data_IF_740757581736
#
_entry.id   IF_740757581736
#
_cell.length_a   1.000
_cell.length_b   1.000
_cell.length_c   1.000
_cell.angle_alpha   90.00
_cell.angle_beta   90.00
_cell.angle_gamma   90.00
#
_symmetry.space_group_name_H-M   'P 1'
#
loop_
_entity.id
_entity.type
_entity.pdbx_description
1 polymer ?
#
# COMPACT_ATOMS: atom_id res chain seq x y z
N UNK A 1 8.62 -2.48 8.84
CA UNK A 1 10.11 -3.21 7.56
C UNK A 1 10.46 -4.66 7.25
N UNK A 2 10.59 -5.21 6.10
CA UNK A 2 10.64 -6.44 5.58
C UNK A 2 10.34 -7.85 6.67
N UNK A 3 9.21 -7.54 7.60
CA UNK A 3 8.48 -7.93 7.99
C UNK A 3 8.79 -9.85 7.89
N UNK A 4 8.30 -10.41 6.65
CA UNK A 4 8.97 -11.55 6.02
C UNK A 4 9.73 -12.23 6.43
N UNK A 5 10.90 -11.26 6.68
CA UNK A 5 12.51 -12.10 6.53
C UNK A 5 13.14 -12.33 8.41
N UNK A 6 12.16 -11.55 8.95
CA UNK A 6 12.88 -12.05 10.56
C UNK A 6 12.01 -13.24 10.45
N UNK A 7 12.77 -14.07 11.68
CA UNK A 7 12.23 -15.12 12.77
C UNK A 7 10.74 -14.81 12.70
N UNK A 8 10.13 -15.73 12.11
CA UNK A 8 8.49 -15.91 12.36
C UNK A 8 7.73 -16.04 13.81
N UNK A 9 8.54 -16.65 15.06
CA UNK A 9 8.42 -17.14 15.89
C UNK A 9 8.33 -15.79 16.87
N UNK A 10 9.82 -15.60 16.85
CA UNK A 10 10.32 -14.17 17.42
C UNK A 10 9.61 -12.79 17.12
N UNK A 11 8.64 -12.85 16.21
CA UNK A 11 8.24 -11.72 15.64
C UNK A 11 6.87 -12.01 16.29
N UNK A 12 6.20 -12.94 16.35
CA UNK A 12 4.78 -13.45 16.96
C UNK A 12 4.36 -13.32 18.35
N UNK A 13 5.85 -13.63 19.14
CA UNK A 13 6.10 -13.28 20.17
C UNK A 13 6.32 -11.90 20.60
N UNK A 14 7.24 -11.34 19.98
CA UNK A 14 7.07 -9.81 20.30
C UNK A 14 5.65 -9.01 20.30
N UNK A 15 4.72 -9.57 19.03
CA UNK A 15 3.31 -9.16 18.87
C UNK A 15 2.82 -9.33 19.89
N UNK A 16 2.54 -10.39 20.27
CA UNK A 16 1.98 -10.75 21.06
C UNK A 16 2.23 -10.27 22.65
N UNK A 17 3.33 -9.39 23.18
CA UNK A 17 3.30 -9.43 24.17
C UNK A 17 3.36 -7.44 23.80
N UNK A 18 3.42 -6.67 22.58
CA UNK A 18 3.45 -5.55 22.21
C UNK A 18 1.22 -5.33 22.43
N UNK A 19 0.56 -6.05 21.96
CA UNK A 19 -0.98 -6.24 21.95
C UNK A 19 -1.17 -6.51 23.26
N UNK A 20 -0.57 -7.21 24.37
CA UNK A 20 -1.08 -7.36 25.96
C UNK A 20 -0.61 -5.83 26.64
N UNK A 21 -0.01 -5.10 26.42
CA UNK A 21 1.02 -4.20 27.05
C UNK A 21 -0.09 -2.65 26.45
N UNK A 22 0.10 -2.73 25.35
CA UNK A 22 -0.79 -1.97 24.27
C UNK A 22 -2.00 -1.90 23.21
N UNK A 23 -3.01 -2.55 24.22
CA UNK A 23 -4.40 -3.33 23.41
C UNK A 23 -5.04 -2.28 22.27
N UNK A 24 -4.65 -0.93 22.04
CA UNK A 24 -5.50 -0.73 20.99
C UNK A 24 -4.30 0.23 20.11
N UNK A 25 -2.68 -0.03 20.21
CA UNK A 25 -1.77 0.08 19.68
C UNK A 25 -2.15 -0.47 18.28
N UNK A 26 -2.25 -0.12 16.93
CA UNK A 26 -1.55 -0.87 15.89
C UNK A 26 -0.40 -0.95 15.64
N UNK A 27 -0.39 -1.67 14.91
CA UNK A 27 1.30 -2.29 14.04
C UNK A 27 0.53 -2.74 12.84
N UNK A 28 1.66 -1.98 11.91
CA UNK A 28 1.32 -2.58 10.37
C UNK A 28 2.67 -3.42 9.89
N UNK A 29 3.10 -4.60 9.03
CA UNK A 29 3.92 -5.38 8.93
C UNK A 29 4.33 -4.75 7.30
N UNK A 30 5.31 -4.81 7.05
CA UNK A 30 5.73 -4.65 5.88
C UNK A 30 5.81 -5.98 5.16
N UNK A 31 4.46 -6.63 4.41
CA UNK A 31 4.67 -8.10 3.80
C UNK A 31 5.04 -7.60 2.51
N UNK A 32 5.75 -7.69 1.91
CA UNK A 32 5.95 -7.04 0.50
C UNK A 32 6.11 -8.49 -0.07
N UNK A 33 4.58 -9.11 -0.25
CA UNK A 33 4.11 -10.44 -1.04
C UNK A 33 2.61 -10.17 -2.13
N UNK A 34 3.42 -10.24 -3.38
CA UNK A 34 1.76 -10.02 -4.15
C UNK A 34 0.72 -10.46 -4.80
N UNK A 35 0.52 -11.70 -3.81
CA UNK A 35 -0.23 -12.81 -3.25
C UNK A 35 -1.10 -12.64 -2.75
N UNK A 36 -2.57 -12.13 -2.07
CA UNK A 36 -3.38 -12.06 -1.34
C UNK A 36 -3.81 -13.60 -0.05
N UNK A 37 -3.06 -14.44 -0.62
CA UNK A 37 -3.15 -15.28 0.46
C UNK A 37 -1.90 -15.68 1.24
N UNK A 38 -0.81 -15.27 0.62
CA UNK A 38 0.18 -14.81 1.30
C UNK A 38 0.34 -13.69 2.36
N UNK A 39 -0.21 -13.08 1.89
CA UNK A 39 -0.49 -11.57 2.93
C UNK A 39 -1.35 -11.89 3.96
N UNK A 40 -2.72 -12.67 3.24
CA UNK A 40 -3.42 -13.02 4.31
C UNK A 40 -2.68 -13.78 5.67
N UNK A 41 -1.71 -14.81 5.13
CA UNK A 41 -1.07 -15.84 5.97
C UNK A 41 -0.76 -14.94 7.03
N UNK A 42 -0.04 -13.81 7.14
CA UNK A 42 0.65 -12.62 8.19
C UNK A 42 -0.10 -11.59 8.56
N UNK A 43 -1.69 -11.88 9.02
CA UNK A 43 -2.45 -11.06 9.33
C UNK A 43 -2.43 -11.71 10.67
N UNK A 44 -2.93 -11.29 11.94
CA UNK A 44 -3.47 -11.97 13.19
C UNK A 44 -4.56 -12.61 13.23
N UNK A 45 -4.84 -14.13 13.73
CA UNK A 45 -5.48 -15.08 13.49
C UNK A 45 -5.52 -15.87 12.44
N UNK A 46 -5.17 -15.87 11.18
CA UNK A 46 -5.29 -16.10 10.20
C UNK A 46 -5.38 -17.53 10.26
N UNK A 47 -5.88 -18.25 9.19
CA UNK A 47 -6.23 -19.74 9.18
C UNK A 47 -5.02 -20.08 8.40
N UNK A 48 -4.42 -19.70 7.31
CA UNK A 48 -3.34 -20.02 6.62
C UNK A 48 -2.26 -20.04 7.05
N UNK A 49 -1.78 -19.87 8.61
CA UNK A 49 -0.77 -19.83 9.30
C UNK A 49 -0.90 -20.65 10.26
N UNK A 50 0.76 -21.54 10.51
CA UNK A 50 0.93 -22.56 11.72
C UNK A 50 0.86 -21.78 12.78
N UNK A 51 1.45 -21.06 12.76
CA UNK A 51 1.74 -19.95 13.49
C UNK A 51 1.22 -18.30 13.73
N UNK A 52 0.48 -17.81 14.67
CA UNK A 52 -0.41 -16.81 14.87
C UNK A 52 0.78 -15.31 14.98
N UNK A 53 0.60 -15.13 13.75
CA UNK A 53 1.83 -13.55 13.69
C UNK A 53 1.17 -12.42 14.57
N UNK A 54 0.27 -12.24 15.49
CA UNK A 54 -0.34 -11.63 16.36
C UNK A 54 -0.66 -10.20 15.41
N UNK A 55 0.12 -10.10 14.39
CA UNK A 55 0.51 -8.97 13.91
C UNK A 55 -1.18 -8.08 13.27
N UNK A 56 -1.65 -7.08 13.59
CA UNK A 56 -3.05 -6.58 13.50
C UNK A 56 -2.86 -6.72 11.84
N UNK A 57 -2.17 -5.72 11.07
CA UNK A 57 -2.29 -5.19 10.04
C UNK A 57 -0.90 -5.71 9.39
N UNK A 58 -1.72 -5.37 7.75
CA UNK A 58 -0.72 -6.00 7.09
C UNK A 58 -0.49 -5.06 5.80
N UNK A 59 0.96 -4.94 5.14
CA UNK A 59 0.56 -3.89 4.19
C UNK A 59 0.28 -4.62 3.01
N UNK A 60 -1.11 -4.20 2.17
CA UNK A 60 -1.45 -4.49 0.86
C UNK A 60 -0.49 -4.50 -0.68
N UNK A 61 0.53 -5.00 -0.77
CA UNK A 61 1.07 -5.29 -2.00
C UNK A 61 0.34 -5.61 -3.50
N UNK A 62 -0.38 -6.68 -2.62
CA UNK A 62 -1.50 -7.38 -3.54
C UNK A 62 -1.95 -6.67 -4.45
N UNK A 63 -2.83 -5.47 -3.62
CA UNK A 63 -3.41 -4.21 -4.33
C UNK A 63 -2.55 -3.51 -5.31
N UNK A 64 -1.22 -3.03 -4.38
CA UNK A 64 -0.34 -2.35 -4.85
C UNK A 64 -0.17 -2.86 -6.44
N UNK A 65 0.43 -4.05 -6.33
CA UNK A 65 0.96 -4.84 -7.34
C UNK A 65 -0.38 -4.73 -8.81
N UNK A 66 -1.63 -5.46 -8.71
CA UNK A 66 -2.58 -5.14 -9.29
C UNK A 66 -3.46 -3.83 -9.64
N UNK A 67 -2.87 -2.63 -8.63
CA UNK A 67 -3.63 -1.50 -9.66
C UNK A 67 -2.20 -0.96 -10.29
N UNK A 68 -1.28 -1.18 -10.17
CA UNK A 68 -0.01 -0.52 -10.92
C UNK A 68 -0.08 -0.76 -12.41
N UNK A 69 -0.32 -2.73 -12.24
CA UNK A 69 -1.14 -2.96 -13.75
C UNK A 69 -1.81 -2.76 -13.93
N UNK A 70 -2.82 -2.99 -13.61
CA UNK A 70 -4.46 -2.23 -14.25
C UNK A 70 -4.07 -0.59 -15.27
N UNK A 71 -3.24 0.43 -14.54
CA UNK A 71 -3.29 1.71 -15.33
C UNK A 71 -2.58 1.23 -16.57
N UNK A 72 -1.94 0.41 -16.54
CA UNK A 72 -1.25 0.18 -18.20
C UNK A 72 -2.30 -0.71 -18.99
N UNK A 73 -3.35 -1.16 -18.74
CA UNK A 73 -3.94 -1.92 -19.53
C UNK A 73 -5.16 -1.62 -19.89
N UNK A 74 -5.59 -2.03 -21.04
CA UNK A 74 -7.20 -2.02 -21.13
C UNK A 74 -7.81 -3.20 -20.40
N UNK A 75 -9.32 -2.63 -19.81
CA UNK A 75 -9.88 -3.63 -19.48
C UNK A 75 -10.89 -4.38 -20.44
N UNK A 76 -10.54 -5.17 -21.18
CA UNK A 76 -11.15 -5.76 -22.54
C UNK A 76 -11.18 -7.23 -22.60
N UNK A 77 -10.56 -7.97 -21.03
CA UNK A 77 -10.62 -9.10 -20.46
C UNK A 77 -10.80 -9.35 -19.42
N UNK A 78 -10.48 -11.11 -18.88
CA UNK A 78 -11.08 -11.53 -17.38
C UNK A 78 -10.06 -10.98 -16.82
N UNK A 79 -8.67 -10.54 -16.94
CA UNK A 79 -7.34 -11.06 -16.41
C UNK A 79 -6.71 -9.39 -16.65
N UNK A 80 -7.20 -8.75 -17.07
CA UNK A 80 -6.20 -6.91 -17.43
C UNK A 80 -6.99 -6.33 -17.02
N UNK A 81 -6.82 -4.66 -17.01
CA UNK A 81 -6.96 -3.67 -16.23
C UNK A 81 -7.61 -3.85 -15.01
N UNK A 82 -8.85 -3.08 -14.83
CA UNK A 82 -9.68 -2.93 -13.42
C UNK A 82 -9.94 -4.50 -13.06
N UNK A 83 -10.00 -5.33 -13.97
CA UNK A 83 -10.58 -6.89 -13.63
C UNK A 83 -8.96 -7.77 -12.83
N UNK A 84 -8.31 -7.37 -13.24
CA UNK A 84 -7.12 -7.36 -11.87
C UNK A 84 -7.12 -6.93 -10.71
N UNK A 85 -7.87 -5.79 -10.49
CA UNK A 85 -8.60 -5.45 -8.57
C UNK A 85 -9.32 -6.00 -8.48
N UNK A 86 -10.66 -6.24 -9.18
CA UNK A 86 -11.55 -7.04 -8.68
C UNK A 86 -11.49 -8.61 -8.53
N UNK A 87 -10.28 -9.21 -9.46
CA UNK A 87 -10.22 -10.62 -9.03
C UNK A 87 -8.95 -10.90 -7.75
N UNK A 88 -8.31 -9.23 -7.13
CA UNK A 88 -7.24 -9.27 -6.29
C UNK A 88 -8.55 -9.19 -5.37
N UNK A 89 -9.34 -8.42 -4.82
CA UNK A 89 -10.71 -8.38 -3.96
C UNK A 89 -11.28 -9.57 -3.60
N UNK A 90 -11.45 -10.14 -4.73
CA UNK A 90 -12.54 -11.44 -4.44
C UNK A 90 -11.69 -12.68 -3.54
N UNK A 91 -10.32 -12.26 -3.19
CA UNK A 91 -9.88 -13.38 -2.16
C UNK A 91 -9.71 -12.43 -0.68
N UNK A 92 -10.64 -11.51 -1.07
CA UNK A 92 -10.87 -10.94 1.06
C UNK A 92 -11.37 -11.77 2.05
N UNK A 93 -12.09 -12.94 1.59
CA UNK A 93 -12.24 -14.00 2.56
C UNK A 93 -11.33 -14.50 3.19
N UNK A 94 -9.82 -14.22 2.65
CA UNK A 94 -9.27 -15.33 3.23
C UNK A 94 -8.29 -14.87 4.64
N UNK A 95 -8.91 -12.97 4.33
CA UNK A 95 -8.25 -12.38 5.34
C UNK A 95 -8.92 -11.99 7.01
N UNK A 96 -8.79 -12.59 7.97
CA UNK A 96 -9.28 -12.55 9.44
C UNK A 96 -9.67 -10.98 9.25
N UNK A 97 -9.27 -10.02 9.03
CA UNK A 97 -10.02 -8.57 9.07
C UNK A 97 -9.76 -7.47 7.80
N UNK A 98 -10.38 -7.87 6.98
CA UNK A 98 -9.92 -7.04 5.71
C UNK A 98 -9.98 -5.39 6.03
N UNK A 99 -10.44 -5.10 6.91
CA UNK A 99 -10.85 -3.26 6.85
C UNK A 99 -9.47 -3.04 7.92
N UNK A 100 -8.68 -4.26 8.30
CA UNK A 100 -7.48 -3.66 9.07
C UNK A 100 -6.22 -3.44 7.97
N UNK A 101 -6.41 -4.12 6.99
CA UNK A 101 -5.58 -4.63 5.81
C UNK A 101 -4.76 -2.85 5.19
N UNK A 102 -3.59 -2.46 5.00
CA UNK A 102 -3.23 -1.47 4.59
C UNK A 102 -2.78 -1.07 3.13
N UNK A 103 -3.62 -0.60 2.81
CA UNK A 103 -3.81 -0.56 1.34
C UNK A 103 -3.10 1.09 0.42
N UNK A 104 -2.44 0.83 -0.53
CA UNK A 104 -1.70 1.98 -0.94
C UNK A 104 -1.55 1.67 -2.48
N UNK A 105 -1.57 2.75 -3.09
CA UNK A 105 -1.09 2.62 -4.62
C UNK A 105 0.70 2.70 -4.70
N UNK A 106 1.37 3.70 -4.04
CA UNK A 106 2.59 3.79 -3.92
C UNK A 106 3.16 4.15 -2.59
N UNK A 107 4.30 4.05 -2.14
CA UNK A 107 5.18 4.43 -1.20
C UNK A 107 6.60 4.98 -1.48
N UNK A 108 7.03 4.88 -0.18
CA UNK A 108 8.84 5.36 -0.13
C UNK A 108 9.98 4.00 -0.98
N UNK A 109 9.32 2.72 -1.10
CA UNK A 109 10.11 1.82 -1.38
C UNK A 109 9.69 1.81 -3.26
N UNK A 110 8.35 2.27 -4.12
CA UNK A 110 7.75 1.65 -5.07
C UNK A 110 7.91 3.06 -5.86
N UNK A 111 7.83 3.15 -7.11
CA UNK A 111 7.85 4.12 -8.12
C UNK A 111 6.71 4.71 -7.67
N UNK A 112 6.81 5.95 -7.82
CA UNK A 112 5.28 6.93 -7.78
C UNK A 112 4.84 6.47 -9.27
N UNK A 113 3.27 6.46 -8.50
CA UNK A 113 2.37 6.09 -9.26
C UNK A 113 1.84 6.71 -10.74
N UNK A 114 2.25 7.92 -10.88
CA UNK A 114 2.24 8.27 -11.91
C UNK A 114 3.59 7.84 -12.92
N UNK A 115 4.85 7.33 -12.18
CA UNK A 115 6.24 6.93 -12.47
C UNK A 115 6.68 8.47 -13.32
N UNK A 116 7.50 8.47 -14.39
CA UNK A 116 7.32 9.37 -15.37
C UNK A 116 6.75 10.33 -16.32
N UNK A 117 5.14 9.58 -16.22
CA UNK A 117 4.07 10.48 -16.71
C UNK A 117 3.50 11.65 -15.96
N UNK A 118 2.16 11.93 -16.10
CA UNK A 118 1.21 12.64 -15.74
C UNK A 118 -0.36 12.14 -15.38
N UNK A 119 -0.70 10.76 -15.69
CA UNK A 119 -2.18 10.39 -16.11
C UNK A 119 -2.37 10.93 -14.82
N UNK A 120 -3.19 11.92 -14.53
CA UNK A 120 -3.97 12.49 -13.28
C UNK A 120 -5.20 11.76 -13.73
N UNK A 121 -6.02 11.46 -14.75
CA UNK A 121 -7.39 10.51 -14.69
C UNK A 121 -6.91 9.28 -13.69
N UNK A 122 -5.89 8.29 -14.21
CA UNK A 122 -5.66 7.41 -13.76
C UNK A 122 -5.73 6.98 -12.13
N UNK A 123 -4.85 8.14 -12.01
CA UNK A 123 -4.63 8.50 -10.47
C UNK A 123 -5.84 8.81 -9.67
N UNK A 124 -6.79 9.75 -10.13
CA UNK A 124 -8.01 9.65 -9.46
C UNK A 124 -8.65 8.75 -9.42
N UNK A 125 -8.79 7.72 -10.93
CA UNK A 125 -9.84 6.60 -10.44
C UNK A 125 -8.82 5.70 -9.62
N UNK A 126 -7.42 5.71 -9.65
CA UNK A 126 -6.93 4.81 -8.50
C UNK A 126 -7.14 5.26 -6.85
N UNK A 127 -7.06 6.39 -6.50
CA UNK A 127 -7.35 7.33 -5.40
C UNK A 127 -8.77 6.94 -4.96
N UNK A 128 -9.73 7.16 -5.66
CA UNK A 128 -11.25 6.95 -5.59
C UNK A 128 -11.04 5.87 -5.23
N UNK A 129 -10.79 4.91 -5.67
CA UNK A 129 -10.99 3.25 -5.60
C UNK A 129 -10.21 3.10 -4.14
N UNK A 130 -8.91 3.06 -4.32
CA UNK A 130 -8.37 3.46 -2.40
C UNK A 130 -9.11 3.82 -1.41
N UNK A 131 -9.74 4.69 -1.31
CA UNK A 131 -10.56 5.43 -0.57
C UNK A 131 -12.12 5.11 -0.38
N UNK A 132 -12.69 4.10 -0.95
CA UNK A 132 -13.95 4.13 -0.99
C UNK A 132 -13.88 2.29 -0.76
N UNK A 133 -12.62 1.86 -0.82
CA UNK A 133 -12.66 0.12 -0.44
C UNK A 133 -12.90 0.08 1.23
N UNK A 134 -12.64 -1.52 1.37
CA UNK A 134 -12.63 -1.80 3.02
C UNK A 134 -11.10 -2.06 3.51
N UNK A 135 -10.69 -0.95 3.45
CA UNK A 135 -9.25 -0.78 3.56
C UNK A 135 -8.92 0.31 4.61
N UNK A 136 -7.53 0.68 5.28
CA UNK A 136 -7.10 1.59 5.09
C UNK A 136 -5.83 1.84 4.43
N UNK A 137 -6.85 3.12 3.90
CA UNK A 137 -5.69 3.88 3.12
C UNK A 137 -4.49 4.48 3.25
N UNK A 138 -3.55 4.25 2.38
CA UNK A 138 -2.17 5.05 2.59
C UNK A 138 -1.80 5.75 1.55
N UNK A 139 -1.98 7.35 2.07
CA UNK A 139 -1.60 8.57 0.96
C UNK A 139 -0.04 8.83 1.02
N UNK A 140 0.97 8.39 0.28
CA UNK A 140 2.15 8.70 0.46
C UNK A 140 2.01 10.57 0.42
N UNK A 141 3.12 11.11 0.77
CA UNK A 141 3.43 12.25 0.75
C UNK A 141 3.72 12.90 -0.66
N UNK A 142 2.98 14.03 -1.39
CA UNK A 142 3.28 14.56 -2.38
C UNK A 142 2.27 13.98 -3.56
N UNK A 143 1.49 12.52 -3.17
CA UNK A 143 0.87 12.25 -4.13
C UNK A 143 -0.13 13.44 -4.48
N UNK A 144 -0.86 14.42 -3.58
CA UNK A 144 -2.23 15.37 -3.48
C UNK A 144 -1.30 16.40 -4.60
N UNK A 145 -0.08 16.62 -4.87
CA UNK A 145 0.67 17.61 -5.62
C UNK A 145 1.13 16.70 -6.94
N UNK A 146 0.90 15.89 -7.32
CA UNK A 146 1.13 15.00 -8.30
C UNK A 146 2.76 14.76 -8.35
N UNK A 147 3.29 14.53 -7.35
CA UNK A 147 4.80 14.49 -7.32
C UNK A 147 5.14 12.93 -8.47
N UNK A 148 5.82 12.68 -9.22
CA UNK A 148 6.44 11.68 -10.02
C UNK A 148 7.81 11.30 -9.89
N UNK A 149 7.88 10.12 -10.42
CA UNK A 149 9.68 9.82 -10.40
C UNK A 149 9.68 7.88 -10.31
N UNK A 150 10.59 7.57 -10.89
CA UNK A 150 10.51 6.05 -10.83
C UNK A 150 12.22 5.88 -9.94
N UNK A 151 12.24 4.88 -9.51
CA UNK A 151 13.15 4.68 -8.75
C UNK A 151 14.49 3.71 -9.70
N UNK A 152 14.42 3.79 -11.07
CA UNK A 152 15.62 3.37 -11.96
C UNK A 152 16.84 3.69 -12.17
N UNK A 153 17.09 5.08 -11.36
CA UNK A 153 18.38 5.50 -10.53
C UNK A 153 18.68 5.55 -9.41
N UNK A 154 18.15 5.98 -8.47
CA UNK A 154 17.88 6.04 -7.03
C UNK A 154 16.61 5.92 -6.45
N UNK A 155 16.60 5.85 -5.02
CA UNK A 155 15.32 5.96 -4.52
C UNK A 155 15.24 7.38 -3.88
N UNK A 156 15.99 8.34 -3.74
CA UNK A 156 16.28 9.57 -3.99
C UNK A 156 14.93 9.88 -4.97
N UNK A 157 14.29 9.83 -6.74
CA UNK A 157 13.61 9.85 -7.31
C UNK A 157 12.11 9.84 -7.09
N UNK A 158 11.70 9.19 -5.65
CA UNK A 158 10.46 8.94 -5.53
C UNK A 158 10.57 9.65 -3.96
N UNK A 159 11.31 10.08 -3.19
CA UNK A 159 12.07 10.53 -2.14
C UNK A 159 12.08 11.97 -1.62
N UNK A 160 11.76 12.36 -3.32
CA UNK A 160 12.25 14.12 -3.23
C UNK A 160 11.33 15.27 -1.94
N UNK A 161 12.10 16.13 -1.77
CA UNK A 161 11.73 17.16 -1.00
C UNK A 161 10.11 17.52 -1.68
N UNK A 162 9.27 17.78 -0.64
CA UNK A 162 7.92 18.17 -0.95
C UNK A 162 8.14 19.70 -1.52
N UNK A 163 7.31 20.52 -2.55
CA UNK A 163 7.59 21.60 -3.56
C UNK A 163 6.99 22.63 -2.34
N UNK A 164 7.63 23.09 -1.96
CA UNK A 164 7.07 24.18 -1.27
C UNK A 164 6.33 23.59 0.51
N UNK A 165 5.78 25.17 0.34
CA UNK A 165 4.99 24.85 1.96
C UNK A 165 5.18 24.97 3.46
N UNK A 166 6.63 25.14 3.33
CA UNK A 166 7.07 25.92 4.54
C UNK A 166 7.16 27.21 4.30
N UNK A 167 6.84 28.43 5.49
CA UNK A 167 7.00 29.70 5.75
C UNK A 167 8.43 29.78 5.30
N UNK A 168 8.37 30.92 4.27
CA UNK A 168 9.20 31.75 3.29
C UNK A 168 9.54 30.92 2.33
N UNK A 169 8.69 29.84 1.67
CA UNK A 169 9.15 29.20 0.49
C UNK A 169 8.47 29.90 -0.81
N UNK A 170 9.46 30.03 -1.61
CA UNK A 170 8.91 30.94 -3.11
C UNK A 170 8.12 29.99 -3.78
N UNK A 171 8.12 28.80 -3.63
CA UNK A 171 7.46 27.95 -4.87
C UNK A 171 6.42 26.95 -3.68
N UNK A 172 5.13 26.90 -3.27
CA UNK A 172 4.05 26.01 -3.13
C UNK A 172 3.10 25.62 -4.12
N UNK A 173 3.39 24.14 -4.10
CA UNK A 173 2.74 23.14 -4.86
C UNK A 173 0.78 23.24 -4.30
N UNK A 174 0.90 23.69 -3.47
CA UNK A 174 -0.54 23.75 -3.56
C UNK A 174 -1.10 25.43 -3.55
N UNK A 175 -0.22 26.18 -3.98
CA UNK A 175 -0.79 27.44 -4.50
C UNK A 175 -0.83 28.00 -5.92
N UNK A 176 -0.67 26.41 -6.46
CA UNK A 176 -0.28 26.76 -8.32
C UNK A 176 -2.13 26.64 -8.76
N UNK A 177 -2.57 27.34 -9.05
CA UNK A 177 -3.88 27.85 -9.87
C UNK A 177 -3.53 26.24 -10.60
N UNK A 178 -4.73 25.03 -10.57
CA UNK A 178 -4.54 24.57 -12.09
C UNK A 178 -5.21 24.56 -13.19
#
# INVERSE_FOLDING_TARGET
DTYPYADREAMAQWMARLNKEYPNFNTVGETWVTEPAYTAAWQKDSKLSNINSNLKSVMDFAFFDRINQAKNEETDGWWNGLNRVYNGLCYDYLYPNPASVMAFIENHDTDRFLGNGNDTLALKQALALLLTMNRIPQLYYGTEVLMNGTKEKTDGNVRKDFPGGFAGDKHNAFTVEG
#
